data_IF_396169500981
#
_entry.id   IF_396169500981
#
_cell.length_a   1.000
_cell.length_b   1.000
_cell.length_c   1.000
_cell.angle_alpha   90.00
_cell.angle_beta   90.00
_cell.angle_gamma   90.00
#
_symmetry.space_group_name_H-M   'P 1'
#
loop_
_entity.id
_entity.type
_entity.pdbx_description
1 polymer ?
#
# COMPACT_ATOMS: atom_id res chain seq x y z
N UNK A 1 13.01 -57.58 4.72
CA UNK A 1 12.39 -57.48 6.43
C UNK A 1 12.91 -56.42 6.64
N UNK A 2 11.40 -55.21 7.11
CA UNK A 2 11.72 -53.65 7.20
C UNK A 2 12.49 -53.03 8.52
N UNK A 3 12.49 -51.60 8.59
CA UNK A 3 12.49 -50.54 9.39
C UNK A 3 14.14 -50.49 9.35
N UNK A 4 14.61 -49.23 10.02
CA UNK A 4 14.25 -48.17 10.62
C UNK A 4 14.95 -47.10 9.75
N UNK A 5 13.87 -45.97 9.17
CA UNK A 5 13.59 -44.27 9.68
C UNK A 5 15.09 -44.01 9.98
N UNK A 6 15.17 -43.03 8.82
CA UNK A 6 16.27 -41.65 9.16
C UNK A 6 15.13 -40.88 9.44
N UNK A 7 15.10 -39.65 10.38
CA UNK A 7 14.32 -39.06 10.89
C UNK A 7 15.37 -37.53 10.75
N UNK A 8 15.24 -37.04 9.59
CA UNK A 8 14.93 -35.98 9.07
C UNK A 8 14.52 -35.16 9.48
N UNK A 9 15.04 -34.18 10.95
CA UNK A 9 14.73 -33.14 11.45
C UNK A 9 14.60 -32.15 10.41
N UNK A 10 12.96 -32.35 9.82
CA UNK A 10 12.96 -30.54 9.44
C UNK A 10 12.83 -29.55 10.08
N UNK A 11 13.79 -28.93 10.21
CA UNK A 11 14.00 -27.30 10.93
C UNK A 11 12.52 -26.54 10.11
N UNK A 12 11.88 -25.78 10.82
CA UNK A 12 10.88 -24.56 9.76
C UNK A 12 11.95 -23.93 9.14
N UNK A 13 12.06 -23.85 7.97
CA UNK A 13 12.62 -23.54 6.76
C UNK A 13 12.07 -21.90 6.78
N UNK A 14 13.05 -20.89 7.43
CA UNK A 14 12.33 -19.55 7.62
C UNK A 14 11.84 -18.70 5.92
N UNK A 15 11.17 -19.21 5.84
CA UNK A 15 10.17 -18.63 4.54
C UNK A 15 10.71 -17.13 4.51
N UNK A 16 11.67 -17.06 3.31
CA UNK A 16 12.11 -16.19 2.50
C UNK A 16 11.07 -14.35 3.15
N UNK A 17 12.15 -13.72 3.98
CA UNK A 17 12.16 -12.31 4.59
C UNK A 17 11.79 -11.53 2.74
N UNK A 18 10.41 -11.07 2.71
CA UNK A 18 9.80 -10.58 1.66
C UNK A 18 9.83 -9.70 0.71
N UNK A 19 10.72 -10.36 -0.84
CA UNK A 19 11.01 -9.77 -1.73
C UNK A 19 9.86 -8.90 -2.53
N UNK A 20 8.71 -8.58 -1.69
CA UNK A 20 7.43 -8.13 -2.12
C UNK A 20 7.69 -6.74 -1.57
N UNK A 21 7.59 -6.57 -0.34
CA UNK A 21 7.63 -5.16 -0.17
C UNK A 21 8.65 -4.26 -0.18
N UNK A 22 9.55 -4.09 -1.44
CA UNK A 22 10.69 -3.36 -1.63
C UNK A 22 9.50 -2.52 -3.08
N UNK A 23 8.21 -3.35 -3.63
CA UNK A 23 7.90 -2.73 -4.55
C UNK A 23 6.90 -1.72 -4.38
N UNK A 24 5.87 -1.46 -3.08
CA UNK A 24 5.27 -0.50 -2.95
C UNK A 24 6.10 0.45 -2.31
N UNK A 25 6.75 0.13 -1.45
CA UNK A 25 8.15 1.10 -0.99
C UNK A 25 8.47 2.01 -1.77
N UNK A 26 8.95 1.55 -3.40
CA UNK A 26 9.39 2.15 -4.36
C UNK A 26 8.63 3.23 -4.93
N UNK A 27 7.07 2.60 -4.98
CA UNK A 27 5.80 3.46 -5.39
C UNK A 27 5.72 4.84 -4.52
N UNK A 28 5.47 4.56 -3.82
CA UNK A 28 5.27 5.62 -2.20
C UNK A 28 6.36 6.63 -2.55
N UNK A 29 7.75 6.39 -2.40
CA UNK A 29 8.83 7.31 -2.88
C UNK A 29 9.12 8.23 -3.66
N UNK A 30 8.76 7.33 -5.24
CA UNK A 30 8.39 8.16 -6.51
C UNK A 30 7.28 8.75 -6.60
N UNK A 31 6.23 8.85 -5.83
CA UNK A 31 5.24 9.95 -5.63
C UNK A 31 5.31 10.63 -4.96
N UNK A 32 5.87 10.64 -3.61
CA UNK A 32 7.06 11.78 -2.90
C UNK A 32 7.45 12.41 -3.73
N UNK A 33 8.36 11.99 -4.37
CA UNK A 33 9.06 12.91 -5.20
C UNK A 33 8.71 13.64 -6.36
N UNK A 34 7.50 12.95 -7.00
CA UNK A 34 6.73 13.86 -8.13
C UNK A 34 6.03 15.17 -7.27
N UNK A 35 5.29 14.84 -5.99
CA UNK A 35 4.38 15.45 -5.04
C UNK A 35 5.47 16.91 -4.88
N UNK A 36 6.13 16.62 -4.71
CA UNK A 36 7.67 17.69 -3.83
C UNK A 36 7.74 18.20 -5.63
N UNK A 37 8.25 17.89 -6.41
CA UNK A 37 9.13 18.91 -7.28
C UNK A 37 7.91 19.36 -8.47
N UNK A 38 6.74 18.47 -8.38
CA UNK A 38 5.78 19.07 -9.54
C UNK A 38 4.56 20.16 -8.70
N UNK A 39 3.60 19.54 -7.61
CA UNK A 39 2.84 20.53 -7.31
C UNK A 39 2.92 20.88 -5.69
N UNK A 40 4.74 20.86 -5.39
CA UNK A 40 5.15 21.48 -4.05
C UNK A 40 4.52 21.04 -3.01
N UNK A 41 3.97 19.90 -2.90
CA UNK A 41 3.35 18.98 -1.76
C UNK A 41 4.15 18.56 -0.90
N UNK A 42 4.01 18.52 0.23
CA UNK A 42 5.52 17.46 1.07
C UNK A 42 4.24 16.39 1.83
N UNK A 43 4.97 15.30 1.46
CA UNK A 43 4.12 14.25 1.80
C UNK A 43 5.16 13.55 3.34
N UNK A 44 4.63 12.94 4.06
CA UNK A 44 5.67 13.15 5.57
C UNK A 44 5.38 12.08 6.00
N UNK A 45 4.67 10.46 5.38
CA UNK A 45 3.96 9.54 6.02
C UNK A 45 3.32 9.33 6.88
N UNK A 46 2.53 10.65 7.53
CA UNK A 46 1.84 10.97 8.44
C UNK A 46 0.60 10.57 8.23
N UNK A 47 -0.59 10.43 8.58
CA UNK A 47 -2.51 10.04 8.45
C UNK A 47 -2.62 11.40 8.11
N UNK A 48 -2.55 12.45 8.85
CA UNK A 48 -2.63 14.03 8.47
C UNK A 48 -2.19 14.22 6.37
N UNK A 49 -1.27 13.54 5.77
CA UNK A 49 -0.73 13.90 4.90
C UNK A 49 -1.69 13.28 4.18
N UNK A 50 -2.47 12.65 4.01
CA UNK A 50 -3.60 11.63 3.28
C UNK A 50 -4.70 12.37 3.05
N UNK A 51 -4.85 13.33 3.75
CA UNK A 51 -6.01 14.36 3.07
C UNK A 51 -5.46 15.23 2.00
N UNK A 52 -3.91 15.73 2.08
CA UNK A 52 -3.56 16.05 0.78
C UNK A 52 -3.49 15.11 -0.48
N UNK A 53 -3.28 13.46 -0.35
CA UNK A 53 -3.27 12.87 -0.95
C UNK A 53 -5.19 12.60 -1.81
N UNK A 54 -5.97 12.53 -1.34
CA UNK A 54 -7.36 12.42 -1.34
C UNK A 54 -7.56 13.85 -2.36
N UNK A 55 -7.10 14.86 -1.92
CA UNK A 55 -7.40 16.30 -2.28
C UNK A 55 -6.69 16.37 -3.96
N UNK A 56 -5.38 15.79 -3.95
CA UNK A 56 -4.56 15.58 -5.41
C UNK A 56 -5.44 14.67 -5.92
N UNK A 57 -6.18 13.51 -5.80
CA UNK A 57 -6.80 12.72 -6.27
C UNK A 57 -8.22 13.09 -6.98
N UNK A 58 -8.70 14.37 -6.06
CA UNK A 58 -10.10 14.63 -6.62
C UNK A 58 -9.84 15.77 -7.78
N UNK A 59 -8.31 16.42 -7.39
CA UNK A 59 -8.03 17.36 -8.47
C UNK A 59 -7.78 16.70 -9.83
N UNK A 60 -6.95 15.53 -9.94
CA UNK A 60 -6.80 14.53 -11.20
C UNK A 60 -8.61 14.70 -11.73
N UNK A 61 -9.04 14.01 -10.80
CA UNK A 61 -10.48 13.51 -11.56
C UNK A 61 -11.08 14.93 -11.64
N UNK A 62 -10.89 16.42 -11.82
CA UNK A 62 -11.78 17.14 -12.04
C UNK A 62 -11.09 17.56 -13.34
N UNK A 63 -9.79 17.38 -13.77
CA UNK A 63 -9.88 17.48 -14.94
C UNK A 63 -9.68 16.60 -16.40
N UNK A 64 -10.54 15.37 -16.00
CA UNK A 64 -11.30 14.20 -16.49
C UNK A 64 -9.87 13.75 -17.51
N UNK A 65 -9.01 13.59 -16.88
CA UNK A 65 -8.37 12.50 -16.89
C UNK A 65 -8.70 11.13 -17.29
N UNK A 66 -8.36 10.25 -18.78
CA UNK A 66 -8.16 9.03 -18.60
C UNK A 66 -7.66 7.92 -17.30
N UNK A 67 -8.25 7.04 -17.11
CA UNK A 67 -7.99 5.99 -15.84
C UNK A 67 -6.09 5.53 -16.37
N UNK A 68 -6.31 4.74 -17.48
CA UNK A 68 -4.90 4.43 -17.94
C UNK A 68 -3.90 5.46 -18.15
N UNK A 69 -3.79 6.79 -17.93
CA UNK A 69 -3.30 7.96 -17.95
C UNK A 69 -2.37 8.17 -16.51
N UNK A 70 -3.19 7.75 -15.80
CA UNK A 70 -3.41 8.11 -13.99
C UNK A 70 -2.78 7.16 -12.84
N UNK A 71 -2.98 5.56 -13.97
CA UNK A 71 -2.89 4.33 -13.43
C UNK A 71 -1.64 4.83 -12.48
N UNK A 72 -0.56 5.19 -12.91
CA UNK A 72 0.89 5.10 -12.36
C UNK A 72 0.91 6.05 -11.12
N UNK A 73 0.38 6.82 -11.09
CA UNK A 73 0.15 7.96 -9.92
C UNK A 73 -0.80 7.45 -8.97
N UNK A 74 -2.10 6.94 -9.75
CA UNK A 74 -3.21 6.37 -8.44
C UNK A 74 -2.28 5.36 -7.65
N UNK A 75 -1.41 4.28 -8.14
CA UNK A 75 -0.69 3.17 -7.03
C UNK A 75 0.31 3.80 -6.50
N UNK A 76 1.14 4.78 -6.79
CA UNK A 76 2.11 5.39 -5.91
C UNK A 76 1.33 5.89 -4.85
N UNK A 77 0.13 6.85 -5.11
CA UNK A 77 -1.28 7.19 -3.81
C UNK A 77 -1.36 6.27 -2.97
N UNK A 78 -1.82 5.14 -3.37
CA UNK A 78 -2.40 4.16 -3.02
C UNK A 78 -1.04 3.32 -2.30
N UNK A 79 0.23 3.17 -2.65
CA UNK A 79 1.12 2.53 -1.99
C UNK A 79 1.77 3.58 -0.98
N UNK A 80 1.69 4.97 -0.91
CA UNK A 80 2.34 5.93 -0.11
C UNK A 80 1.09 5.87 1.69
N UNK A 81 -0.52 5.40 0.79
CA UNK A 81 -1.48 5.33 1.61
C UNK A 81 -1.20 3.99 2.45
N UNK A 82 -0.91 2.68 1.82
CA UNK A 82 -0.57 1.62 2.41
C UNK A 82 1.39 2.04 3.73
N UNK A 83 1.75 2.55 2.99
CA UNK A 83 3.13 2.52 3.97
C UNK A 83 3.00 3.54 5.62
N UNK A 84 1.42 4.48 5.59
CA UNK A 84 0.93 5.06 6.73
C UNK A 84 0.42 4.09 7.39
N UNK A 85 -0.25 3.46 6.88
CA UNK A 85 -1.05 2.55 7.28
C UNK A 85 -0.22 1.52 8.37
N UNK A 86 0.57 0.82 7.54
CA UNK A 86 1.89 0.21 8.06
C UNK A 86 2.49 0.54 9.50
N UNK A 87 2.94 1.78 8.74
CA UNK A 87 3.77 2.70 10.03
C UNK A 87 2.80 2.81 11.82
N UNK A 88 1.40 3.18 11.12
CA UNK A 88 0.72 3.45 12.09
C UNK A 88 0.26 2.44 13.45
N UNK A 89 0.06 1.04 12.55
CA UNK A 89 -0.69 -0.20 13.00
C UNK A 89 0.49 -1.12 13.40
N UNK A 90 1.96 -0.90 12.84
CA UNK A 90 2.51 -2.31 13.24
C UNK A 90 2.35 -3.33 11.95
N UNK A 91 1.47 -2.89 10.67
CA UNK A 91 1.37 -3.76 9.90
C UNK A 91 2.06 -4.50 8.89
N UNK A 92 1.76 -4.98 7.96
CA UNK A 92 3.22 -5.42 6.56
C UNK A 92 2.40 -5.82 5.49
N UNK A 93 3.12 -5.27 4.51
CA UNK A 93 2.91 -5.52 3.04
C UNK A 93 3.08 -6.98 2.79
N UNK A 94 1.57 -8.02 2.45
CA UNK A 94 1.50 -9.13 1.60
C UNK A 94 1.43 -8.97 0.11
N UNK A 95 2.14 -9.98 -0.23
CA UNK A 95 1.49 -9.79 -2.00
C UNK A 95 1.13 -11.15 -2.18
N UNK A 96 -0.06 -11.27 -2.85
CA UNK A 96 -1.27 -12.40 -3.32
C UNK A 96 -0.90 -12.53 -4.48
N UNK A 97 0.25 -12.94 -5.91
CA UNK A 97 -0.05 -12.78 -7.27
C UNK A 97 0.57 -11.49 -7.32
N UNK A 98 -0.26 -10.46 -7.69
CA UNK A 98 -0.39 -9.38 -8.96
C UNK A 98 -1.00 -8.26 -7.30
N UNK A 99 -1.65 -8.75 -6.55
CA UNK A 99 -2.50 -8.07 -5.06
C UNK A 99 -1.36 -7.28 -4.55
N UNK A 100 -1.39 -6.55 -3.80
CA UNK A 100 -0.79 -5.74 -2.89
C UNK A 100 -1.59 -5.46 -1.40
N UNK A 101 -1.79 -6.24 -0.63
CA UNK A 101 -2.27 -5.86 0.64
C UNK A 101 -1.54 -5.56 1.76
N UNK A 102 -2.39 -4.31 2.55
CA UNK A 102 -1.31 -4.30 3.95
C UNK A 102 -2.46 -5.40 5.43
N UNK A 103 -1.61 -6.01 5.70
CA UNK A 103 -1.86 -7.05 6.90
C UNK A 103 -1.89 -5.89 8.41
N UNK A 104 -2.90 -5.77 8.78
CA UNK A 104 -2.67 -5.25 10.37
C UNK A 104 -2.35 -6.12 11.45
N UNK A 105 -1.91 -5.89 12.34
CA UNK A 105 -1.66 -6.96 13.78
C UNK A 105 -3.08 -7.81 14.20
N UNK A 106 -3.97 -7.19 14.02
CA UNK A 106 -5.86 -7.97 14.45
C UNK A 106 -5.65 -8.69 13.15
N UNK A 107 -4.76 -9.20 12.27
CA UNK A 107 -5.54 -9.62 11.16
C UNK A 107 -6.40 -9.30 9.69
N UNK A 108 -6.97 -8.13 9.94
CA UNK A 108 -7.48 -7.31 9.20
C UNK A 108 -6.67 -6.97 7.62
N UNK A 109 -7.28 -7.24 6.61
CA UNK A 109 -6.73 -6.91 5.44
C UNK A 109 -7.13 -5.60 4.46
N UNK A 110 -6.04 -5.06 3.67
CA UNK A 110 -6.71 -3.53 3.86
C UNK A 110 -5.56 -3.42 2.05
N UNK A 111 -6.79 -2.96 1.40
CA UNK A 111 -6.21 -2.93 -0.45
C UNK A 111 -5.72 -1.07 -0.54
N UNK A 112 -5.22 -0.83 -0.35
CA UNK A 112 -4.71 0.43 -0.34
C UNK A 112 -4.39 1.13 -1.85
N UNK A 113 -4.38 -0.05 -2.88
CA UNK A 113 -3.99 0.04 -4.09
C UNK A 113 -5.38 0.80 -4.57
N UNK A 114 -6.33 -0.60 -4.70
CA UNK A 114 -7.76 -0.51 -4.68
C UNK A 114 -8.56 0.96 -4.60
N UNK A 115 -8.20 1.14 -3.22
CA UNK A 115 -8.73 2.40 -2.51
C UNK A 115 -8.35 3.89 -3.47
N UNK A 116 -7.22 3.89 -3.51
CA UNK A 116 -6.75 5.20 -4.58
C UNK A 116 -7.49 5.23 -5.42
N UNK A 117 -7.81 3.94 -6.29
CA UNK A 117 -8.72 3.43 -7.39
C UNK A 117 -10.21 4.27 -7.03
N UNK A 118 -10.83 3.69 -5.79
CA UNK A 118 -12.06 3.86 -5.78
C UNK A 118 -12.08 5.46 -5.42
N UNK A 119 -11.25 6.41 -4.78
CA UNK A 119 -11.22 7.63 -4.56
C UNK A 119 -10.94 8.47 -5.90
N UNK A 120 -10.63 7.71 -6.72
CA UNK A 120 -10.18 8.61 -8.00
C UNK A 120 -11.83 8.45 -8.62
N UNK A 121 -12.85 7.33 -8.23
CA UNK A 121 -14.30 7.27 -9.10
C UNK A 121 -15.06 8.02 -8.01
N UNK A 122 -14.59 8.80 -7.29
CA UNK A 122 -15.51 9.08 -5.83
C UNK A 122 -16.12 8.45 -5.04
N UNK A 123 -15.53 7.11 -4.82
CA UNK A 123 -16.14 6.34 -4.08
C UNK A 123 -15.31 5.79 -2.84
N UNK A 124 -13.89 6.51 -2.98
CA UNK A 124 -13.10 6.01 -1.09
C UNK A 124 -12.64 7.14 -1.16
N UNK A 125 -11.97 7.23 0.17
CA UNK A 125 -10.80 8.21 0.80
C UNK A 125 -9.65 7.06 1.57
N UNK A 126 -8.07 7.72 0.88
CA UNK A 126 -7.13 7.08 1.45
C UNK A 126 -7.13 7.26 2.93
N UNK A 127 -7.48 8.68 3.49
CA UNK A 127 -7.63 8.88 5.17
C UNK A 127 -8.73 8.46 5.29
N UNK A 128 -9.48 7.40 4.98
CA UNK A 128 -10.90 6.98 5.88
C UNK A 128 -10.43 5.68 5.58
N UNK A 129 -9.77 4.72 4.62
CA UNK A 129 -9.30 3.48 5.00
C UNK A 129 -8.17 3.47 6.19
N UNK A 130 -6.88 4.65 5.90
CA UNK A 130 -6.26 4.67 7.13
C UNK A 130 -7.05 5.00 8.54
N UNK A 131 -8.09 5.77 8.86
CA UNK A 131 -8.36 6.05 9.99
C UNK A 131 -9.19 4.39 10.63
N UNK A 132 -9.69 3.53 9.85
CA UNK A 132 -10.64 2.54 10.02
C UNK A 132 -9.53 1.19 10.17
N UNK A 133 -8.19 1.69 9.51
CA UNK A 133 -7.26 0.45 9.76
C UNK A 133 -6.38 0.68 11.20
N UNK A 134 -6.57 1.92 11.58
CA UNK A 134 -5.91 2.02 13.08
C UNK A 134 -6.60 2.19 14.15
N UNK A 135 -8.06 1.91 13.86
CA UNK A 135 -9.60 1.83 14.96
C UNK A 135 -9.67 0.08 15.28
#
# INVERSE_FOLDING_TARGET
>A
MNDARQTETTAPRHGTRHHSAGKPLRWAADVVGMMREGARVRLDYSPRSLWRVDRMIEEIRGQGAPYQAVESVLRGFGAYAGEVVVRETGGEWMAAGRDLWVRTPDGRLWDPIDEARRCYRGEGSLRLLCLDAVG
#
